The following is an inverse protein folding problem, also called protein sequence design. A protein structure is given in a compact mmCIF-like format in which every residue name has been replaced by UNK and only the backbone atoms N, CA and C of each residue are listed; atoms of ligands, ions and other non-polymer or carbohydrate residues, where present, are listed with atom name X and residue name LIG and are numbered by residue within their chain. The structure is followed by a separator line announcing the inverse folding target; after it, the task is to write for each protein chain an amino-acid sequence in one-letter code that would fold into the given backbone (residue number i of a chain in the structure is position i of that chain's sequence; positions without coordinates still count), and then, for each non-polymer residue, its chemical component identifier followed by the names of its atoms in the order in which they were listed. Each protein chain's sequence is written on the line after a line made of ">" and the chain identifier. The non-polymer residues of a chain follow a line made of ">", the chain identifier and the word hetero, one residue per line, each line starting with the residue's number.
data_IF_782711155019
#
_entry.id   IF_782711155019
#
_cell.length_a   1.000
_cell.length_b   1.000
_cell.length_c   1.000
_cell.angle_alpha   90.00
_cell.angle_beta   90.00
_cell.angle_gamma   90.00
#
_symmetry.space_group_name_H-M   'P 1'
#
loop_
_entity.id
_entity.type
_entity.pdbx_description
1 polymer ?
#
# COMPACT_ATOMS: atom_id res chain seq x y z
N UNK A 1 33.94 43.65 -17.53
CA UNK A 1 33.44 43.33 -19.16
C UNK A 1 32.05 42.70 -19.12
N UNK A 2 31.05 43.64 -19.82
CA UNK A 2 29.33 43.21 -19.16
C UNK A 2 29.03 42.06 -20.16
N UNK A 3 28.44 41.25 -19.44
CA UNK A 3 27.89 40.10 -20.14
C UNK A 3 26.53 40.36 -20.11
N UNK A 4 26.12 40.73 -21.57
CA UNK A 4 24.30 41.21 -21.80
C UNK A 4 23.54 39.42 -21.70
N UNK A 5 22.23 40.42 -20.55
CA UNK A 5 20.94 39.56 -20.64
C UNK A 5 20.71 39.60 -21.90
N UNK A 6 20.87 38.21 -23.00
CA UNK A 6 19.84 38.05 -23.67
C UNK A 6 18.36 37.81 -23.74
N UNK A 7 17.35 38.48 -23.58
CA UNK A 7 16.16 38.08 -23.52
C UNK A 7 15.64 37.20 -24.61
N UNK A 8 14.28 36.37 -24.08
CA UNK A 8 14.59 35.29 -24.70
C UNK A 8 12.86 36.19 -25.76
N UNK A 9 13.08 35.91 -26.68
CA UNK A 9 11.94 36.08 -28.16
C UNK A 9 10.80 35.33 -27.64
N UNK A 10 9.78 35.86 -27.45
CA UNK A 10 8.24 35.46 -27.36
C UNK A 10 8.02 34.12 -28.91
N UNK A 11 7.97 33.15 -28.30
CA UNK A 11 7.16 32.24 -28.87
C UNK A 11 5.72 32.14 -29.83
N UNK A 12 5.36 32.16 -31.03
CA UNK A 12 4.71 32.81 -31.73
C UNK A 12 3.02 32.03 -31.30
N UNK A 13 3.58 30.93 -30.54
CA UNK A 13 1.85 29.85 -30.59
C UNK A 13 2.08 30.33 -28.87
N UNK A 14 2.83 30.90 -28.33
CA UNK A 14 1.87 31.40 -26.89
C UNK A 14 2.50 30.72 -26.15
N UNK A 15 3.05 29.32 -26.38
CA UNK A 15 4.00 28.33 -25.05
C UNK A 15 4.44 29.36 -24.43
N UNK A 16 4.55 29.29 -22.90
CA UNK A 16 5.55 30.10 -22.17
C UNK A 16 6.37 28.86 -22.39
N UNK A 17 7.84 29.49 -22.12
CA UNK A 17 8.79 28.14 -22.02
C UNK A 17 9.00 27.32 -21.20
N UNK A 18 9.27 26.17 -21.57
CA UNK A 18 9.57 25.03 -20.88
C UNK A 18 10.68 25.14 -19.99
N UNK A 19 10.70 24.89 -18.82
CA UNK A 19 11.71 24.90 -17.80
C UNK A 19 11.68 22.94 -17.68
N UNK A 20 12.38 22.52 -18.38
CA UNK A 20 13.14 21.38 -18.16
C UNK A 20 14.32 21.57 -17.51
N UNK A 21 14.47 21.00 -15.98
CA UNK A 21 15.79 21.35 -15.31
C UNK A 21 16.45 20.05 -16.24
N UNK A 22 17.49 20.63 -17.20
CA UNK A 22 18.06 19.73 -18.36
C UNK A 22 19.50 19.39 -16.97
N UNK A 23 19.85 18.41 -16.76
CA UNK A 23 20.65 17.70 -15.95
C UNK A 23 22.16 18.60 -15.49
N UNK A 24 21.73 19.65 -14.69
CA UNK A 24 22.40 19.13 -14.24
C UNK A 24 22.83 17.94 -12.63
N UNK A 25 23.76 16.94 -13.02
CA UNK A 25 24.19 16.38 -12.31
C UNK A 25 23.95 16.60 -10.79
N UNK A 26 22.74 15.95 -10.68
CA UNK A 26 22.75 16.25 -8.82
C UNK A 26 23.96 15.90 -8.52
N UNK A 27 25.02 16.40 -8.01
CA UNK A 27 26.36 15.94 -7.70
C UNK A 27 25.85 15.84 -6.45
N UNK A 28 25.87 14.20 -6.15
CA UNK A 28 25.80 13.83 -5.06
C UNK A 28 27.07 13.87 -4.22
N UNK A 29 27.31 15.26 -3.49
CA UNK A 29 28.11 15.15 -2.40
C UNK A 29 27.19 14.92 -0.89
N UNK A 30 26.55 13.72 -0.59
CA UNK A 30 26.16 13.00 0.03
C UNK A 30 27.63 12.43 0.47
N UNK A 31 28.38 12.54 1.73
CA UNK A 31 29.26 12.53 2.40
C UNK A 31 28.63 10.87 2.70
N UNK A 32 29.00 10.13 2.44
CA UNK A 32 28.79 8.27 2.99
C UNK A 32 28.96 8.38 4.40
N UNK A 33 28.14 8.95 5.30
CA UNK A 33 27.90 8.49 6.60
C UNK A 33 27.04 7.67 6.75
N UNK A 34 26.93 6.43 6.40
CA UNK A 34 25.92 5.23 6.64
C UNK A 34 25.81 5.38 8.28
N UNK A 35 25.04 6.42 9.05
CA UNK A 35 24.34 6.02 10.17
C UNK A 35 23.28 5.19 10.18
N UNK A 36 23.49 3.75 10.57
CA UNK A 36 22.41 2.67 10.48
C UNK A 36 21.28 3.74 11.00
N UNK A 37 20.79 4.47 11.50
CA UNK A 37 20.02 4.94 12.85
C UNK A 37 18.89 5.79 12.86
N UNK A 38 18.93 6.32 11.36
CA UNK A 38 18.33 7.35 10.42
C UNK A 38 17.83 6.92 9.22
N UNK A 39 17.29 6.12 9.02
CA UNK A 39 16.66 5.88 7.61
C UNK A 39 15.97 7.45 7.35
N UNK A 40 15.83 7.99 6.15
CA UNK A 40 15.07 8.74 5.41
C UNK A 40 13.64 8.54 5.17
N UNK A 41 12.91 9.78 5.56
CA UNK A 41 11.48 9.96 4.99
C UNK A 41 11.33 10.34 3.37
N UNK A 42 10.09 9.64 2.49
CA UNK A 42 10.09 10.18 1.66
C UNK A 42 8.43 10.70 1.60
N UNK A 43 8.04 11.16 0.11
CA UNK A 43 6.62 11.24 0.28
C UNK A 43 5.62 10.43 -0.48
N UNK A 44 4.22 10.47 -0.69
CA UNK A 44 4.02 9.57 -0.65
C UNK A 44 3.45 9.82 -2.77
N UNK A 45 2.81 9.09 -3.40
CA UNK A 45 2.12 9.86 -4.54
C UNK A 45 1.34 10.72 -4.48
N UNK A 46 0.07 10.35 -3.64
CA UNK A 46 -0.65 11.53 -3.41
C UNK A 46 -0.22 13.04 -2.68
N UNK A 47 0.87 12.82 -2.28
CA UNK A 47 1.05 14.12 -1.58
C UNK A 47 2.01 15.03 -3.02
N UNK A 48 2.88 13.66 -3.65
CA UNK A 48 3.15 14.82 -5.02
C UNK A 48 2.43 15.11 -5.68
N UNK A 49 0.75 14.65 -6.02
CA UNK A 49 -0.19 14.71 -7.06
C UNK A 49 -0.79 16.34 -6.12
N UNK A 50 -0.76 16.21 -4.67
CA UNK A 50 -1.35 17.28 -4.47
C UNK A 50 -0.46 18.71 -4.51
N UNK A 51 0.81 18.36 -4.66
CA UNK A 51 1.45 19.66 -4.96
C UNK A 51 1.13 20.17 -6.34
N UNK A 52 1.11 19.07 -6.79
CA UNK A 52 1.02 19.03 -8.26
C UNK A 52 0.02 19.59 -8.92
N UNK A 53 -1.60 19.56 -8.38
CA UNK A 53 -2.63 20.38 -8.43
C UNK A 53 -2.55 21.78 -7.74
N UNK A 54 -1.97 22.18 -6.42
CA UNK A 54 -1.55 23.46 -6.32
C UNK A 54 -0.49 24.19 -7.13
N UNK A 55 0.21 23.61 -7.72
CA UNK A 55 1.54 24.57 -8.39
C UNK A 55 0.74 24.61 -9.26
N UNK A 56 0.05 23.83 -10.36
CA UNK A 56 -0.61 23.89 -11.75
C UNK A 56 -1.66 25.24 -11.47
N UNK A 57 -2.26 25.51 -10.11
CA UNK A 57 -3.14 26.34 -10.20
C UNK A 57 -2.54 27.93 -9.79
N UNK A 58 -1.36 27.52 -9.00
CA UNK A 58 -0.26 29.28 -8.78
C UNK A 58 0.41 29.31 -10.06
N UNK A 59 0.56 28.31 -10.89
CA UNK A 59 1.53 28.69 -12.29
C UNK A 59 0.61 29.36 -13.36
N UNK A 60 -0.62 29.21 -13.46
CA UNK A 60 -1.56 29.78 -14.05
C UNK A 60 -2.37 31.42 -13.69
N UNK A 61 -2.41 31.18 -12.36
CA UNK A 61 -2.36 32.65 -11.65
C UNK A 61 -1.07 33.89 -12.07
N UNK A 62 0.02 33.12 -11.40
CA UNK A 62 1.54 33.93 -11.68
C UNK A 62 1.64 34.02 -13.14
N UNK A 63 0.94 33.49 -14.13
CA UNK A 63 1.26 33.46 -15.26
C UNK A 63 2.65 32.85 -15.81
N UNK A 64 3.46 32.05 -14.90
CA UNK A 64 5.05 31.90 -15.36
C UNK A 64 5.01 30.60 -14.89
N UNK A 65 6.04 29.75 -14.94
CA UNK A 65 5.80 28.35 -14.26
C UNK A 65 6.55 28.64 -13.05
N UNK A 66 6.61 27.78 -12.35
CA UNK A 66 6.82 27.61 -10.61
C UNK A 66 8.02 26.58 -10.55
N UNK A 67 9.43 27.12 -9.83
CA UNK A 67 10.07 26.14 -9.56
C UNK A 67 10.17 24.77 -8.57
N UNK A 68 8.92 25.58 -7.29
CA UNK A 68 8.52 24.58 -6.54
C UNK A 68 7.37 25.81 -5.78
N UNK A 69 6.65 24.45 -4.57
CA UNK A 69 5.44 24.63 -4.40
C UNK A 69 5.29 24.22 -2.95
N UNK A 70 5.07 24.64 -1.89
CA UNK A 70 4.49 24.18 -0.77
C UNK A 70 3.44 23.77 -0.03
N UNK A 71 3.03 22.81 0.67
CA UNK A 71 1.93 22.05 0.75
C UNK A 71 1.85 21.44 2.17
N UNK A 72 0.52 21.51 2.81
CA UNK A 72 0.25 20.84 4.18
C UNK A 72 -0.01 19.67 3.71
N UNK A 73 0.87 18.29 4.57
CA UNK A 73 0.64 17.48 4.29
C UNK A 73 -0.47 16.59 5.42
N UNK A 74 -1.45 15.54 4.73
CA UNK A 74 -2.22 15.32 5.96
C UNK A 74 -1.98 14.95 7.36
N UNK A 75 -0.62 14.72 7.86
CA UNK A 75 0.04 15.17 8.97
C UNK A 75 0.20 16.52 9.59
N UNK A 76 -0.01 17.04 9.09
CA UNK A 76 -0.36 18.51 9.33
C UNK A 76 1.13 19.50 9.14
N UNK A 77 2.55 18.63 8.36
CA UNK A 77 3.71 19.46 8.67
C UNK A 77 3.15 20.19 7.29
N UNK A 78 4.22 21.25 6.67
CA UNK A 78 4.52 21.54 5.61
C UNK A 78 5.97 21.16 4.97
N UNK A 79 5.50 20.77 3.64
CA UNK A 79 6.49 20.11 2.34
C UNK A 79 7.08 21.10 1.44
N UNK A 80 7.78 21.26 1.10
CA UNK A 80 8.10 21.90 -0.25
C UNK A 80 8.27 20.62 -1.66
N UNK A 81 7.90 20.97 -2.37
CA UNK A 81 8.43 20.08 -3.46
C UNK A 81 8.89 20.52 -4.47
N UNK A 82 9.90 20.55 -5.23
CA UNK A 82 10.31 20.60 -6.24
C UNK A 82 9.69 20.28 -7.91
N UNK A 83 9.57 21.16 -9.05
CA UNK A 83 8.78 20.69 -9.89
C UNK A 83 10.15 20.73 -10.84
N UNK A 84 9.92 19.27 -11.60
CA UNK A 84 10.44 18.97 -12.73
C UNK A 84 10.06 19.27 -13.65
N UNK A 85 8.74 19.75 -14.22
CA UNK A 85 8.64 20.19 -15.54
C UNK A 85 7.35 21.47 -14.81
N UNK A 86 7.00 22.30 -15.83
CA UNK A 86 5.97 22.88 -15.57
C UNK A 86 6.01 23.84 -17.15
N UNK A 87 4.35 23.70 -17.78
CA UNK A 87 4.08 23.91 -18.94
C UNK A 87 2.83 24.64 -18.75
N UNK A 88 2.52 25.69 -19.12
CA UNK A 88 1.34 26.84 -18.91
C UNK A 88 0.93 26.73 -20.59
N UNK A 89 -0.24 26.41 -20.77
CA UNK A 89 -1.27 26.46 -22.39
C UNK A 89 -1.64 28.10 -22.12
N UNK A 90 -1.15 28.99 -22.63
CA UNK A 90 -2.04 30.07 -23.03
C UNK A 90 -3.26 30.46 -23.66
N UNK A 91 -3.84 29.03 -24.18
CA UNK A 91 -5.01 28.78 -24.66
C UNK A 91 -6.72 28.84 -23.87
N UNK A 92 -7.55 28.97 -24.56
CA UNK A 92 -8.82 28.53 -23.72
C UNK A 92 -8.74 27.59 -24.08
N UNK A 93 -9.13 26.63 -23.03
CA UNK A 93 -9.64 26.22 -21.66
C UNK A 93 -8.32 26.73 -20.79
N UNK A 94 -8.18 27.62 -20.05
CA UNK A 94 -7.09 27.78 -18.64
C UNK A 94 -6.33 26.11 -18.38
N UNK A 95 -5.44 26.19 -18.63
CA UNK A 95 -5.13 24.78 -18.16
C UNK A 95 -3.23 25.61 -18.00
N UNK A 96 -2.60 24.14 -17.35
CA UNK A 96 -1.44 23.93 -16.46
C UNK A 96 -1.29 22.33 -16.52
N UNK A 97 0.14 22.12 -16.97
CA UNK A 97 0.75 21.03 -16.60
C UNK A 97 1.84 20.98 -15.80
N UNK A 98 2.77 20.21 -14.88
CA UNK A 98 3.25 20.18 -13.92
C UNK A 98 3.91 18.74 -13.68
N UNK A 99 5.07 18.23 -13.30
CA UNK A 99 5.69 17.21 -12.82
C UNK A 99 6.26 17.28 -11.57
N UNK A 100 6.22 15.70 -10.98
CA UNK A 100 7.22 15.67 -9.59
C UNK A 100 7.55 14.40 -9.87
N UNK A 101 9.04 14.59 -9.63
CA UNK A 101 9.69 13.30 -9.36
C UNK A 101 9.10 12.70 -7.89
N UNK A 102 8.89 11.58 -7.34
CA UNK A 102 8.65 11.19 -6.08
C UNK A 102 10.16 10.86 -5.67
N UNK A 103 10.23 11.36 -4.49
CA UNK A 103 11.22 11.05 -3.66
C UNK A 103 10.38 10.12 -2.37
N UNK A 104 10.67 8.96 -2.66
CA UNK A 104 10.37 7.87 -1.28
C UNK A 104 11.12 7.19 -0.74
N UNK A 105 12.41 8.72 -0.44
CA UNK A 105 13.26 8.46 0.93
C UNK A 105 14.13 7.00 0.79
N UNK A 106 14.21 6.36 2.10
CA UNK A 106 15.15 4.97 1.85
C UNK A 106 14.39 4.00 1.88
N UNK A 107 12.77 3.59 1.77
CA UNK A 107 12.08 3.13 1.79
C UNK A 107 12.22 2.21 0.74
N UNK A 108 12.32 0.95 0.19
CA UNK A 108 12.42 0.18 -0.95
C UNK A 108 11.03 -0.04 -1.42
N UNK A 109 11.00 1.34 -2.07
CA UNK A 109 9.21 1.35 -2.88
C UNK A 109 9.05 1.57 -4.20
N UNK A 110 8.74 0.97 -4.91
CA UNK A 110 8.94 0.90 -6.28
C UNK A 110 8.46 1.73 -7.05
N UNK A 111 7.66 2.65 -6.28
CA UNK A 111 7.29 4.43 -6.95
C UNK A 111 8.67 5.00 -6.47
N UNK A 112 9.69 4.70 -5.70
CA UNK A 112 10.68 6.24 -5.77
C UNK A 112 11.00 6.21 -7.07
N UNK A 113 11.28 7.76 -7.75
CA UNK A 113 11.35 8.20 -9.04
C UNK A 113 10.38 8.14 -10.29
N UNK A 114 9.38 7.55 -9.57
CA UNK A 114 8.49 8.16 -10.60
C UNK A 114 8.01 9.21 -10.30
N UNK A 115 7.25 9.66 -12.03
CA UNK A 115 7.44 11.30 -12.46
C UNK A 115 5.91 11.16 -12.37
N UNK A 116 5.32 12.06 -11.67
CA UNK A 116 3.93 11.84 -11.00
C UNK A 116 3.30 13.39 -11.88
N UNK A 117 2.87 13.35 -13.01
CA UNK A 117 2.12 14.28 -14.01
C UNK A 117 0.98 14.82 -13.38
N UNK A 118 0.69 16.02 -13.08
CA UNK A 118 -0.44 16.56 -12.71
C UNK A 118 -1.12 17.67 -13.91
N UNK A 119 -2.47 17.66 -14.62
CA UNK A 119 -2.76 18.52 -15.39
C UNK A 119 -3.86 18.95 -14.61
N UNK A 120 -4.24 20.12 -14.77
CA UNK A 120 -5.44 20.88 -14.03
C UNK A 120 -5.94 21.93 -15.25
N UNK A 121 -7.09 21.47 -15.51
CA UNK A 121 -7.83 22.52 -16.51
C UNK A 121 -9.49 23.04 -15.83
N UNK A 122 -9.24 24.20 -15.48
CA UNK A 122 -10.62 24.96 -15.22
C UNK A 122 -11.55 24.52 -16.01
N UNK A 123 -12.97 24.54 -15.78
CA UNK A 123 -14.47 23.88 -16.27
C UNK A 123 -15.44 25.03 -15.14
N UNK A 124 -16.65 24.23 -16.14
CA UNK A 124 -17.60 25.43 -15.83
C UNK A 124 -18.51 24.36 -14.61
N UNK A 125 -18.32 23.29 -14.38
CA UNK A 125 -18.89 22.20 -13.87
C UNK A 125 -18.11 22.60 -12.60
N UNK A 126 -18.59 22.90 -11.45
CA UNK A 126 -18.52 23.01 -9.97
C UNK A 126 -17.92 21.94 -9.47
N UNK A 127 -16.49 21.84 -8.54
CA UNK A 127 -15.81 21.22 -7.82
C UNK A 127 -14.44 20.58 -8.39
N UNK A 128 -14.15 19.23 -8.11
CA UNK A 128 -13.11 18.41 -8.67
C UNK A 128 -13.41 17.29 -9.49
N UNK A 129 -13.31 16.97 -10.56
CA UNK A 129 -13.37 15.99 -11.32
C UNK A 129 -11.89 15.25 -12.01
N UNK A 130 -12.06 13.61 -11.24
CA UNK A 130 -10.49 12.79 -11.65
C UNK A 130 -10.81 12.47 -12.96
N UNK A 131 -9.36 12.81 -13.74
CA UNK A 131 -9.72 11.81 -14.99
C UNK A 131 -8.02 11.06 -14.88
N UNK A 132 -8.29 9.74 -15.13
CA UNK A 132 -7.31 8.48 -15.73
C UNK A 132 -6.35 8.82 -16.84
N UNK A 133 -5.20 9.54 -16.26
CA UNK A 133 -3.87 9.64 -17.02
C UNK A 133 -3.20 8.17 -17.21
N UNK A 134 -2.10 8.28 -18.40
CA UNK A 134 -1.21 7.14 -18.86
C UNK A 134 -0.88 6.99 -17.46
N UNK A 135 -0.48 5.19 -17.22
CA UNK A 135 -0.16 4.63 -15.78
C UNK A 135 -0.48 5.13 -14.67
N UNK A 136 -1.99 5.98 -14.40
CA UNK A 136 -2.47 5.46 -13.31
C UNK A 136 -3.52 4.51 -13.33
N UNK A 137 -4.18 3.48 -12.50
CA UNK A 137 -4.61 2.41 -12.74
C UNK A 137 -5.95 2.74 -12.23
N UNK A 138 -7.25 2.05 -12.67
CA UNK A 138 -8.69 2.07 -12.69
C UNK A 138 -9.42 0.91 -11.61
N UNK A 139 -10.31 1.45 -11.09
CA UNK A 139 -10.88 0.33 -10.09
C UNK A 139 -11.75 -0.58 -11.45
N UNK A 140 -11.10 -2.15 -10.90
CA UNK A 140 -11.94 -3.04 -11.43
C UNK A 140 -12.86 -3.41 -10.11
N UNK A 141 -12.54 -3.65 -9.29
CA UNK A 141 -13.10 -4.49 -8.06
C UNK A 141 -14.20 -3.32 -6.99
N UNK A 142 -14.83 -3.30 -6.11
CA UNK A 142 -15.32 -2.48 -5.50
C UNK A 142 -14.75 -3.08 -3.95
N UNK A 143 -14.62 -2.11 -2.98
CA UNK A 143 -13.89 -2.47 -1.28
C UNK A 143 -12.78 -1.31 -1.13
N UNK A 144 -12.03 -0.77 -2.19
CA UNK A 144 -11.24 0.32 -1.70
C UNK A 144 -11.80 1.73 -1.79
N UNK A 145 -12.92 1.70 -1.47
CA UNK A 145 -13.47 2.99 -0.89
C UNK A 145 -13.55 4.41 -2.49
N UNK A 146 -13.18 3.82 -3.30
CA UNK A 146 -13.86 4.18 -4.81
C UNK A 146 -14.87 2.91 -6.08
N UNK A 147 -15.69 3.88 -6.75
CA UNK A 147 -16.14 3.49 -7.70
C UNK A 147 -15.62 2.20 -8.58
N UNK A 148 -16.66 1.54 -8.99
CA UNK A 148 -15.57 0.68 -9.70
C UNK A 148 -15.56 2.11 -11.24
N UNK A 149 -14.67 1.36 -12.24
CA UNK A 149 -14.75 2.42 -13.47
C UNK A 149 -13.78 3.90 -12.56
N UNK A 150 -13.55 4.31 -11.37
CA UNK A 150 -13.02 5.49 -11.49
C UNK A 150 -11.56 4.99 -11.24
N UNK A 151 -10.61 6.11 -11.67
CA UNK A 151 -9.48 6.23 -11.42
C UNK A 151 -8.93 6.28 -9.87
N UNK A 152 -7.60 5.42 -9.82
CA UNK A 152 -7.24 4.82 -8.88
C UNK A 152 -6.39 6.21 -8.03
N UNK A 153 -7.43 6.71 -7.43
CA UNK A 153 -7.16 8.19 -6.65
C UNK A 153 -7.50 7.59 -5.37
N UNK A 154 -7.23 7.40 -4.38
CA UNK A 154 -7.78 7.22 -3.16
C UNK A 154 -8.14 8.26 -2.41
N UNK A 155 -9.02 8.28 -1.34
CA UNK A 155 -9.82 9.26 -0.59
C UNK A 155 -9.20 10.22 -0.17
N UNK A 156 -7.94 9.71 0.63
CA UNK A 156 -7.11 10.99 1.36
C UNK A 156 -6.66 11.99 0.24
N UNK A 157 -5.77 11.76 -0.65
CA UNK A 157 -5.63 11.85 -2.10
C UNK A 157 -6.30 13.20 -2.35
N UNK A 158 -7.73 12.94 -2.46
CA UNK A 158 -9.05 13.78 -3.63
C UNK A 158 -9.21 14.86 -2.45
N UNK A 159 -9.77 13.94 -1.10
CA UNK A 159 -9.49 14.98 -0.07
C UNK A 159 -8.88 16.48 -0.41
N UNK A 160 -7.17 16.11 -0.53
CA UNK A 160 -6.03 17.02 -0.37
C UNK A 160 -6.15 17.93 -1.37
N UNK A 161 -6.68 17.57 -2.39
CA UNK A 161 -6.33 17.87 -3.61
C UNK A 161 -7.71 18.82 -3.78
N UNK A 162 -8.71 18.61 -3.32
CA UNK A 162 -10.25 19.09 -3.02
C UNK A 162 -9.65 20.51 -2.23
N UNK A 163 -9.32 20.12 -1.12
CA UNK A 163 -8.76 21.32 0.03
C UNK A 163 -7.61 22.41 -0.97
N UNK A 164 -6.88 22.32 -1.65
CA UNK A 164 -5.58 22.79 -2.79
C UNK A 164 -6.61 23.83 -3.35
N UNK A 165 -7.98 23.02 -4.24
CA UNK A 165 -8.61 23.81 -5.01
C UNK A 165 -9.31 24.95 -4.00
N UNK A 166 -10.21 24.27 -3.35
CA UNK A 166 -11.16 25.50 -2.45
C UNK A 166 -10.48 26.21 -2.27
N UNK A 167 -9.49 26.37 -1.43
CA UNK A 167 -8.55 27.37 -0.91
C UNK A 167 -8.12 28.50 -2.30
N UNK A 168 -7.97 27.73 -3.19
CA UNK A 168 -7.51 28.37 -4.21
C UNK A 168 -8.68 29.81 -4.76
N UNK A 169 -9.38 28.90 -5.08
CA UNK A 169 -10.86 28.89 -5.91
C UNK A 169 -11.61 30.19 -4.48
N UNK A 170 -11.85 30.04 -2.85
CA UNK A 170 -11.97 31.21 -2.27
C UNK A 170 -11.25 32.58 -2.12
N UNK A 171 -9.78 32.32 -1.96
CA UNK A 171 -9.26 33.89 -2.80
C UNK A 171 -8.65 33.93 -3.87
N UNK A 172 -9.35 33.39 -5.12
CA UNK A 172 -8.85 33.88 -6.65
C UNK A 172 -10.23 34.22 -6.90
N UNK A 173 -11.34 34.34 -6.49
CA UNK A 173 -12.48 33.39 -7.68
C UNK A 173 -12.57 34.50 -8.60
N UNK A 174 -12.80 36.07 -8.59
CA UNK A 174 -12.52 37.09 -9.10
C UNK A 174 -11.57 36.88 -10.61
N UNK A 175 -10.56 36.60 -10.13
CA UNK A 175 -9.40 36.35 -11.21
C UNK A 175 -9.84 34.99 -12.06
N UNK A 176 -10.33 34.07 -11.39
CA UNK A 176 -11.02 32.84 -12.01
C UNK A 176 -12.54 33.01 -12.63
N UNK A 177 -13.34 33.81 -12.48
CA UNK A 177 -14.39 34.40 -13.39
C UNK A 177 -13.72 34.86 -14.71
N UNK A 178 -12.65 36.14 -14.44
CA UNK A 178 -12.69 37.11 -15.10
C UNK A 178 -11.71 36.19 -16.42
N UNK A 179 -10.47 35.60 -16.42
CA UNK A 179 -10.04 35.12 -16.85
C UNK A 179 -10.74 33.07 -17.86
N UNK A 180 -11.46 32.65 -16.73
CA UNK A 180 -12.29 31.54 -17.48
C UNK A 180 -13.77 31.80 -18.43
N UNK A 181 -13.95 33.62 -18.31
CA UNK A 181 -15.58 33.50 -18.44
C UNK A 181 -16.66 32.87 -17.58
N UNK A 182 -16.54 31.91 -17.20
CA UNK A 182 -17.42 30.99 -16.63
C UNK A 182 -18.10 31.83 -15.35
N UNK A 183 -18.84 31.30 -15.27
CA UNK A 183 -20.23 31.82 -13.63
C UNK A 183 -19.95 30.70 -12.60
N UNK A 184 -19.83 29.70 -13.17
CA UNK A 184 -19.43 29.07 -12.19
C UNK A 184 -18.19 28.04 -12.79
N UNK A 185 -17.19 27.55 -11.63
CA UNK A 185 -16.24 26.74 -11.48
C UNK A 185 -15.52 25.89 -11.05
N UNK A 186 -14.74 25.05 -11.87
CA UNK A 186 -14.40 23.80 -11.00
C UNK A 186 -13.17 23.36 -11.97
N UNK A 187 -12.36 22.04 -11.38
CA UNK A 187 -11.39 21.56 -11.94
C UNK A 187 -11.67 20.47 -12.34
N UNK A 188 -10.90 19.83 -13.53
CA UNK A 188 -10.64 18.25 -13.96
C UNK A 188 -9.04 18.64 -13.49
N UNK A 189 -8.74 17.27 -12.86
CA UNK A 189 -7.46 16.76 -12.51
C UNK A 189 -7.21 15.14 -13.50
N UNK A 190 -6.07 15.37 -14.06
CA UNK A 190 -5.45 14.57 -14.79
C UNK A 190 -4.56 13.95 -14.13
N UNK A 191 -4.36 13.21 -13.47
CA UNK A 191 -2.79 12.24 -13.21
C UNK A 191 -2.41 11.63 -14.41
N UNK A 192 -0.99 11.55 -13.98
CA UNK A 192 -0.38 10.64 -15.15
C UNK A 192 0.78 10.13 -14.58
N UNK A 193 1.31 8.80 -14.84
CA UNK A 193 2.71 8.25 -14.11
C UNK A 193 3.07 7.46 -15.37
N UNK A 194 3.96 8.09 -15.86
CA UNK A 194 4.72 7.44 -17.83
C UNK A 194 4.61 6.15 -17.51
N UNK A 195 5.40 5.28 -16.29
CA UNK A 195 6.00 4.23 -16.27
C UNK A 195 4.77 3.61 -15.30
N UNK A 196 4.08 3.78 -15.41
CA UNK A 196 3.13 3.78 -14.04
C UNK A 196 2.59 2.14 -14.02
N UNK A 197 1.85 1.59 -15.30
CA UNK A 197 1.62 0.61 -15.97
C UNK A 197 2.65 -0.91 -15.81
N UNK A 198 3.98 -0.41 -16.14
CA UNK A 198 5.01 -1.33 -15.60
C UNK A 198 5.74 -0.99 -14.43
N UNK A 199 5.23 -0.25 -13.64
CA UNK A 199 5.58 -0.68 -11.82
C UNK A 199 4.52 -1.03 -11.00
N UNK A 200 3.35 -0.58 -11.33
CA UNK A 200 1.92 -1.44 -11.37
C UNK A 200 2.33 -2.91 -10.91
N UNK A 201 3.06 -3.72 -12.40
CA UNK A 201 3.50 -5.08 -11.98
C UNK A 201 4.38 -5.69 -10.76
N UNK A 202 5.00 -4.69 -10.25
CA UNK A 202 5.56 -5.36 -9.09
C UNK A 202 4.51 -4.73 -7.36
N UNK A 203 3.63 -4.73 -7.60
CA UNK A 203 2.70 -4.66 -6.66
C UNK A 203 1.51 -5.47 -6.37
N UNK A 204 0.58 -5.27 -5.15
CA UNK A 204 -0.27 -5.97 -5.15
C UNK A 204 -1.67 -5.40 -5.10
N UNK A 205 -1.43 -4.53 -6.55
CA UNK A 205 -2.83 -3.74 -7.29
C UNK A 205 -3.48 -4.49 -7.93
N UNK A 206 -3.07 -5.48 -8.74
CA UNK A 206 -4.05 -6.24 -9.31
C UNK A 206 -4.78 -7.30 -8.72
N UNK A 207 -4.42 -7.72 -7.25
CA UNK A 207 -5.56 -8.33 -6.64
C UNK A 207 -6.45 -7.72 -5.66
N UNK A 208 -6.02 -6.84 -5.44
CA UNK A 208 -7.13 -5.53 -5.03
C UNK A 208 -7.76 -4.77 -6.18
N UNK A 209 -8.05 -4.95 -7.41
CA UNK A 209 -8.60 -4.85 -8.50
C UNK A 209 -8.47 -3.75 -9.00
N UNK A 210 -7.04 -3.30 -8.96
CA UNK A 210 -6.49 -1.87 -9.48
C UNK A 210 -5.87 -2.36 -10.52
N UNK A 211 -5.94 -1.69 -12.08
CA UNK A 211 -5.64 -2.72 -13.42
C UNK A 211 -4.48 -1.32 -14.05
N UNK A 212 -4.16 -2.05 -14.26
CA UNK A 212 -3.43 -0.91 -15.89
C UNK A 212 -2.64 0.56 -15.39
N UNK A 213 -1.74 0.37 -13.92
CA UNK A 213 -1.39 1.65 -13.54
C UNK A 213 -0.94 1.40 -12.10
N UNK A 214 -0.63 2.56 -11.59
CA UNK A 214 -0.46 2.31 -10.03
C UNK A 214 -1.53 3.70 -9.44
N UNK A 215 -1.69 3.14 -7.95
CA UNK A 215 -2.43 4.16 -7.61
C UNK A 215 -1.78 5.35 -6.45
N UNK A 216 -2.50 6.60 -6.76
CA UNK A 216 -2.64 7.84 -6.17
C UNK A 216 -2.96 7.47 -4.90
N UNK A 217 -2.38 7.00 -3.65
CA UNK A 217 -1.95 6.66 -2.37
C UNK A 217 -1.21 7.54 -1.48
N UNK A 218 -1.45 7.59 -0.12
CA UNK A 218 -0.95 8.09 0.90
C UNK A 218 -1.57 9.22 1.81
N UNK A 219 -1.96 8.19 3.18
CA UNK A 219 -2.72 8.41 4.15
C UNK A 219 -2.22 9.86 4.92
N UNK A 220 -0.99 9.75 4.99
CA UNK A 220 0.22 10.81 6.07
C UNK A 220 0.64 12.18 5.04
N UNK A 221 0.71 11.50 3.80
CA UNK A 221 1.69 12.18 3.08
C UNK A 221 2.82 11.90 2.67
N UNK A 222 3.01 11.24 3.54
CA UNK A 222 4.83 10.99 3.95
C UNK A 222 4.93 9.30 3.97
N UNK A 223 5.98 8.63 3.54
CA UNK A 223 6.40 7.69 2.99
C UNK A 223 8.04 7.01 4.28
N UNK A 224 7.41 6.15 5.42
CA UNK A 224 8.14 5.82 6.36
C UNK A 224 8.79 4.49 6.02
N UNK A 225 10.30 4.50 5.75
CA UNK A 225 11.06 2.71 5.84
C UNK A 225 10.53 2.10 6.23
N UNK A 226 10.17 0.98 5.75
CA UNK A 226 9.53 -0.63 6.42
C UNK A 226 8.65 0.00 7.54
N UNK A 227 7.93 0.58 6.75
CA UNK A 227 6.34 0.78 7.22
C UNK A 227 5.73 -0.37 7.75
N UNK A 228 5.64 -0.60 9.35
CA UNK A 228 4.52 -1.96 9.76
C UNK A 228 3.03 -1.19 9.40
N UNK A 229 2.94 0.44 9.26
CA UNK A 229 1.55 0.82 8.88
C UNK A 229 0.79 0.61 7.55
N UNK A 230 1.85 0.74 6.48
CA UNK A 230 1.53 0.33 5.23
C UNK A 230 1.31 -0.80 5.02
N UNK A 231 2.12 -1.89 5.93
CA UNK A 231 1.58 -3.41 5.40
C UNK A 231 0.40 -3.40 6.18
N UNK A 232 0.09 -3.27 6.99
CA UNK A 232 -1.43 -3.39 7.76
C UNK A 232 -2.51 -2.84 7.30
N UNK A 233 -1.88 -1.62 6.37
CA UNK A 233 -3.51 -1.30 5.27
C UNK A 233 -3.78 -1.91 4.18
N UNK A 234 -2.76 -2.38 3.50
CA UNK A 234 -2.70 -3.56 2.57
C UNK A 234 -3.19 -4.66 3.00
N UNK A 235 -3.17 -4.95 4.30
CA UNK A 235 -4.34 -6.72 5.16
C UNK A 235 -5.37 -6.26 4.77
N UNK A 236 -5.45 -4.93 5.51
CA UNK A 236 -7.19 -4.06 5.43
C UNK A 236 -8.30 -4.44 4.51
N UNK A 237 -7.02 -3.05 3.14
CA UNK A 237 -7.58 -3.33 2.25
C UNK A 237 -8.04 -4.79 1.20
N UNK A 238 -7.52 -5.78 1.26
CA UNK A 238 -7.49 -6.82 0.64
C UNK A 238 -8.85 -7.72 1.70
N UNK A 239 -8.94 -7.28 3.14
CA UNK A 239 -9.94 -8.11 3.70
C UNK A 239 -11.63 -7.22 3.12
N UNK A 240 -11.44 -5.41 3.08
CA UNK A 240 -12.87 -4.93 2.59
C UNK A 240 -12.93 -5.28 0.26
N UNK A 241 -11.97 -5.67 0.11
CA UNK A 241 -12.24 -5.90 -1.09
C UNK A 241 -13.07 -7.64 -1.63
N UNK A 242 -12.41 -8.41 -0.54
CA UNK A 242 -12.89 -9.81 -0.40
C UNK A 242 -14.75 -9.66 0.13
N UNK A 243 -14.86 -8.90 1.29
CA UNK A 243 -16.17 -8.66 1.94
C UNK A 243 -16.94 -7.95 0.35
N UNK A 244 -16.61 -6.69 -0.12
CA UNK A 244 -17.41 -5.78 -0.96
C UNK A 244 -17.84 -7.14 -2.07
N UNK A 245 -17.13 -8.00 -2.64
CA UNK A 245 -17.73 -9.11 -3.70
C UNK A 245 -18.58 -10.24 -3.43
N UNK A 246 -19.22 -10.13 -1.61
CA UNK A 246 -19.69 -11.02 -0.63
C UNK A 246 -18.95 -11.97 -0.27
N UNK A 247 -17.72 -12.46 -0.88
CA UNK A 247 -16.94 -13.20 0.26
C UNK A 247 -16.87 -13.19 1.74
N UNK A 248 -17.72 -14.61 1.76
CA UNK A 248 -17.59 -14.80 3.36
C UNK A 248 -16.67 -15.57 4.46
N UNK A 249 -15.87 -16.00 3.29
CA UNK A 249 -14.80 -17.08 4.24
C UNK A 249 -13.21 -16.14 3.81
N UNK A 250 -12.48 -15.56 4.64
CA UNK A 250 -11.22 -15.25 4.33
C UNK A 250 -10.02 -16.18 5.03
N UNK A 251 -9.10 -16.50 4.21
CA UNK A 251 -7.89 -17.11 4.19
C UNK A 251 -6.85 -16.37 4.28
N UNK A 252 -6.54 -16.46 5.81
CA UNK A 252 -5.10 -15.97 6.21
C UNK A 252 -4.07 -16.66 5.74
N UNK A 253 -2.73 -16.04 5.12
CA UNK A 253 -1.76 -16.64 5.43
C UNK A 253 -0.72 -16.05 5.49
N UNK A 254 0.39 -16.66 6.41
CA UNK A 254 1.36 -16.24 6.78
C UNK A 254 2.68 -16.05 5.61
N UNK A 255 2.43 -16.23 4.33
CA UNK A 255 3.43 -15.57 3.40
C UNK A 255 2.61 -16.62 2.18
N UNK A 256 3.98 -16.17 0.94
CA UNK A 256 3.44 -16.46 -0.21
C UNK A 256 3.22 -18.21 -0.44
N UNK A 257 3.94 -19.06 0.05
CA UNK A 257 3.93 -20.44 0.26
C UNK A 257 2.55 -21.05 0.72
N UNK A 258 2.70 -20.43 1.60
CA UNK A 258 1.42 -20.93 2.72
C UNK A 258 -0.03 -20.64 1.77
N UNK A 259 -0.26 -19.72 1.17
CA UNK A 259 -1.18 -18.98 -0.05
C UNK A 259 -1.33 -20.13 -0.92
N UNK A 260 -0.24 -20.52 -1.61
CA UNK A 260 0.30 -21.06 -2.47
C UNK A 260 -1.00 -22.88 -2.47
N UNK A 261 0.10 -22.83 -1.05
CA UNK A 261 -0.75 -24.16 -0.67
C UNK A 261 -2.39 -24.25 -0.26
N UNK A 262 -2.40 -23.51 0.60
CA UNK A 262 -3.83 -23.13 1.21
C UNK A 262 -4.65 -22.95 -0.67
N UNK A 263 -4.63 -22.15 -1.34
CA UNK A 263 -4.89 -22.12 -2.88
C UNK A 263 -5.36 -22.80 -3.03
N UNK A 264 -4.44 -24.39 -3.50
CA UNK A 264 -4.69 -25.69 -3.78
C UNK A 264 -5.37 -26.60 -3.15
N UNK A 265 -5.12 -26.16 -1.47
CA UNK A 265 -6.21 -27.26 -0.63
C UNK A 265 -7.78 -26.57 -0.98
N UNK A 266 -7.82 -25.53 -0.54
CA UNK A 266 -9.15 -24.88 -0.36
C UNK A 266 -9.54 -24.02 -2.32
N UNK A 267 -9.61 -24.70 -3.27
CA UNK A 267 -9.64 -24.79 -4.28
C UNK A 267 -10.84 -23.82 -4.94
N UNK A 268 -11.55 -24.37 -4.35
CA UNK A 268 -13.35 -24.06 -4.66
C UNK A 268 -13.09 -22.53 -3.94
N UNK A 269 -12.60 -21.55 -3.46
CA UNK A 269 -12.35 -20.22 -3.07
C UNK A 269 -11.92 -19.20 -4.16
N UNK A 270 -12.37 -18.24 -4.37
CA UNK A 270 -12.04 -17.32 -4.64
C UNK A 270 -10.60 -16.73 -4.91
N UNK A 271 -9.72 -16.19 -5.22
CA UNK A 271 -8.52 -15.82 -4.84
C UNK A 271 -8.38 -14.98 -3.84
N UNK A 272 -9.17 -14.00 -3.93
CA UNK A 272 -9.72 -12.94 -3.13
C UNK A 272 -10.03 -13.11 -1.83
N UNK A 273 -10.49 -14.46 -1.71
CA UNK A 273 -10.14 -15.14 -0.46
C UNK A 273 -8.76 -15.17 0.86
N UNK A 274 -7.63 -15.17 -0.42
CA UNK A 274 -6.53 -15.25 0.19
C UNK A 274 -6.21 -13.87 0.39
N UNK A 275 -5.13 -14.07 1.52
CA UNK A 275 -4.81 -12.54 2.29
C UNK A 275 -3.49 -13.09 2.72
N UNK A 276 -2.42 -12.66 2.29
CA UNK A 276 -1.22 -12.81 3.14
C UNK A 276 -1.00 -11.83 4.49
N UNK A 277 -0.88 -12.19 5.26
CA UNK A 277 -0.85 -11.06 6.46
C UNK A 277 0.48 -11.26 7.25
N UNK A 278 1.62 -11.76 6.02
CA UNK A 278 2.64 -11.83 6.73
C UNK A 278 3.54 -12.26 8.35
N UNK A 279 3.61 -11.37 9.00
CA UNK A 279 3.72 -11.37 10.40
C UNK A 279 2.73 -10.90 11.23
N UNK A 280 1.46 -10.13 11.08
CA UNK A 280 0.52 -9.67 11.54
C UNK A 280 -0.34 -10.58 11.99
N UNK A 281 -0.71 -11.76 12.14
CA UNK A 281 -1.27 -12.71 12.97
C UNK A 281 -2.47 -11.64 13.94
N UNK A 282 -2.20 -11.10 14.80
CA UNK A 282 -3.09 -10.60 15.77
C UNK A 282 -4.06 -9.82 15.05
N UNK A 283 -3.14 -8.61 14.12
CA UNK A 283 -3.90 -7.36 13.57
C UNK A 283 -4.83 -8.01 12.93
N UNK A 284 -4.64 -8.97 11.87
CA UNK A 284 -4.94 -9.64 10.79
C UNK A 284 -6.95 -10.24 11.53
N UNK A 285 -6.48 -11.08 12.87
CA UNK A 285 -7.78 -11.56 12.81
C UNK A 285 -8.66 -10.94 13.48
N UNK A 286 -7.99 -9.71 14.78
CA UNK A 286 -8.72 -8.76 14.97
C UNK A 286 -9.64 -7.78 13.68
N UNK A 287 -8.69 -7.67 12.58
CA UNK A 287 -9.60 -6.89 11.07
C UNK A 287 -10.82 -7.73 10.85
N UNK A 288 -10.32 -9.17 10.12
CA UNK A 288 -10.93 -9.46 9.73
C UNK A 288 -12.41 -10.20 10.95
N UNK A 289 -12.27 -9.75 12.23
CA UNK A 289 -13.31 -10.29 12.96
C UNK A 289 -14.61 -8.86 12.85
N UNK A 290 -13.93 -7.84 12.57
CA UNK A 290 -14.89 -6.72 12.85
C UNK A 290 -15.70 -6.53 11.44
N UNK A 291 -15.60 -7.36 10.91
CA UNK A 291 -16.39 -8.03 8.78
C UNK A 291 -17.39 -8.59 9.00
N UNK A 292 -18.26 -8.55 8.72
CA UNK A 292 -19.89 -9.84 8.54
C UNK A 292 -18.99 -11.13 7.61
N UNK A 293 -17.68 -11.72 7.50
CA UNK A 293 -17.95 -12.90 7.29
C UNK A 293 -17.64 -13.74 8.21
N UNK A 294 -18.59 -14.88 8.15
CA UNK A 294 -18.54 -16.34 8.44
C UNK A 294 -17.76 -17.38 8.82
N UNK A 295 -16.70 -17.67 8.19
CA UNK A 295 -15.30 -17.97 8.37
C UNK A 295 -14.05 -17.28 7.76
N UNK A 296 -13.07 -17.84 9.15
CA UNK A 296 -11.86 -17.53 9.01
C UNK A 296 -10.83 -18.21 9.23
N UNK A 297 -9.99 -18.76 7.94
CA UNK A 297 -9.02 -19.69 7.84
C UNK A 297 -7.91 -18.74 8.14
N UNK A 298 -7.11 -19.34 9.35
CA UNK A 298 -5.40 -18.80 9.92
C UNK A 298 -4.92 -20.41 9.00
N UNK A 299 -4.01 -19.95 7.90
CA UNK A 299 -3.75 -21.17 6.87
C UNK A 299 -1.92 -20.80 6.88
N UNK A 300 -0.88 -21.78 7.44
CA UNK A 300 0.18 -21.86 7.34
C UNK A 300 1.45 -22.81 8.00
N UNK A 301 2.54 -22.78 8.08
CA UNK A 301 3.44 -23.56 8.10
C UNK A 301 4.02 -23.81 9.43
N UNK A 302 4.57 -25.07 10.31
CA UNK A 302 5.10 -25.12 11.56
C UNK A 302 5.59 -23.85 12.11
N UNK A 303 6.74 -23.34 10.88
CA UNK A 303 7.77 -22.05 11.39
C UNK A 303 6.87 -20.84 12.07
N UNK A 304 6.09 -20.59 11.99
CA UNK A 304 5.25 -19.60 12.30
C UNK A 304 3.48 -20.11 12.94
N UNK A 305 3.71 -21.27 13.07
CA UNK A 305 2.42 -21.60 13.75
C UNK A 305 2.53 -21.89 15.13
N UNK A 306 4.48 -22.50 15.14
CA UNK A 306 4.34 -22.43 16.54
C UNK A 306 4.69 -21.57 17.49
N UNK A 307 5.28 -20.40 17.08
CA UNK A 307 5.31 -19.11 17.50
C UNK A 307 3.22 -18.79 18.00
N UNK A 308 2.47 -18.75 17.16
CA UNK A 308 1.31 -18.61 17.13
C UNK A 308 0.91 -19.31 18.10
N UNK A 309 0.86 -20.49 18.24
CA UNK A 309 0.53 -21.44 19.53
C UNK A 309 0.74 -21.15 20.92
N UNK A 310 1.90 -20.52 20.89
CA UNK A 310 2.45 -19.70 22.26
C UNK A 310 1.48 -18.45 22.85
N UNK A 311 1.11 -18.01 22.10
CA UNK A 311 -0.06 -16.77 21.90
C UNK A 311 0.69 -15.27 21.41
N UNK A 312 1.82 -15.93 20.93
CA UNK A 312 2.62 -14.70 20.08
C UNK A 312 2.04 -13.79 19.21
N UNK A 313 1.51 -12.97 18.68
CA UNK A 313 0.54 -12.17 18.23
C UNK A 313 1.06 -11.58 16.62
N UNK A 314 2.52 -11.13 16.86
CA UNK A 314 3.49 -10.76 15.71
C UNK A 314 4.61 -11.51 15.86
N UNK A 315 4.84 -12.27 14.72
CA UNK A 315 5.88 -13.99 14.07
C UNK A 315 6.89 -13.03 13.87
N UNK A 316 7.44 -12.72 14.01
CA UNK A 316 8.75 -11.83 13.10
C UNK A 316 10.07 -12.70 13.45
N UNK A 317 10.56 -13.00 12.37
CA UNK A 317 11.74 -13.93 12.98
C UNK A 317 12.89 -13.23 13.95
N UNK A 318 12.53 -12.23 14.54
CA UNK A 318 13.81 -11.80 15.28
C UNK A 318 13.51 -11.85 16.94
N UNK A 319 12.15 -11.66 16.77
CA UNK A 319 11.10 -11.34 18.64
C UNK A 319 10.89 -12.70 18.95
N UNK A 320 10.71 -13.53 18.64
CA UNK A 320 10.70 -14.89 19.60
C UNK A 320 11.48 -16.02 18.68
N UNK A 321 12.11 -17.02 19.60
CA UNK A 321 12.71 -18.20 18.98
C UNK A 321 11.68 -19.21 18.88
N UNK A 322 11.90 -20.47 18.34
CA UNK A 322 11.04 -21.68 18.39
C UNK A 322 11.10 -22.12 19.71
N UNK A 323 10.29 -21.96 20.96
CA UNK A 323 10.13 -22.70 22.25
C UNK A 323 10.43 -24.67 21.86
N UNK A 324 11.23 -25.26 22.14
CA UNK A 324 11.07 -26.75 21.54
C UNK A 324 10.60 -27.32 23.05
N UNK A 325 10.82 -26.50 24.32
CA UNK A 325 10.25 -27.13 25.75
C UNK A 325 8.27 -27.02 25.24
N UNK A 326 8.12 -26.13 25.08
CA UNK A 326 6.54 -25.83 24.46
C UNK A 326 6.59 -26.81 23.65
N UNK A 327 6.80 -26.86 22.38
CA UNK A 327 6.27 -28.11 21.36
C UNK A 327 6.40 -29.46 22.03
N UNK A 328 7.84 -29.61 22.64
CA UNK A 328 7.86 -31.25 23.58
C UNK A 328 6.47 -31.36 24.56
N UNK A 329 5.91 -30.35 25.44
CA UNK A 329 4.75 -30.43 25.92
C UNK A 329 3.66 -30.84 25.34
N UNK A 330 3.14 -29.84 24.38
CA UNK A 330 2.29 -30.55 22.98
C UNK A 330 2.21 -31.78 23.21
N UNK A 331 3.25 -32.52 22.56
CA UNK A 331 3.77 -33.75 22.06
C UNK A 331 3.51 -34.44 23.45
N UNK A 332 4.26 -34.29 24.56
CA UNK A 332 3.74 -35.11 25.70
C UNK A 332 2.27 -35.12 26.33
N UNK A 333 1.49 -34.22 25.81
CA UNK A 333 -0.17 -33.51 26.54
C UNK A 333 -0.71 -34.74 25.61
N UNK A 334 -0.62 -34.97 24.30
CA UNK A 334 -0.91 -36.14 23.25
C UNK A 334 -0.70 -37.18 23.54
N UNK A 335 0.36 -37.80 24.50
CA UNK A 335 0.36 -39.10 24.73
C UNK A 335 1.63 -39.94 23.02
N UNK A 336 2.51 -38.68 23.33
CA UNK A 336 3.90 -38.80 22.45
C UNK A 336 4.86 -39.94 23.74
N UNK A 337 5.41 -40.81 23.30
CA UNK A 337 6.52 -41.49 23.78
C UNK A 337 7.57 -40.50 24.04
N UNK A 338 8.01 -41.02 25.67
CA UNK A 338 9.68 -39.93 26.12
C UNK A 338 10.87 -40.45 25.47
N UNK A 339 10.67 -41.09 24.12
CA UNK A 339 11.58 -41.12 23.38
C UNK A 339 11.39 -40.05 22.15
N UNK A 340 10.44 -39.85 21.51
CA UNK A 340 9.87 -38.46 20.37
C UNK A 340 10.19 -37.24 21.32
N UNK A 341 9.28 -37.42 22.67
CA UNK A 341 9.71 -35.95 23.76
C UNK A 341 10.80 -35.32 23.58
N UNK A 342 11.73 -36.67 23.85
CA UNK A 342 13.34 -36.53 23.70
C UNK A 342 14.17 -35.69 22.33
N UNK A 343 14.02 -36.41 21.59
CA UNK A 343 14.10 -35.86 20.22
C UNK A 343 12.97 -34.42 19.63
N UNK A 344 12.07 -34.38 20.16
CA UNK A 344 11.35 -32.80 20.27
C UNK A 344 12.08 -31.94 21.24
N UNK A 345 12.61 -31.78 21.82
CA UNK A 345 13.82 -30.96 22.97
C UNK A 345 14.76 -30.75 22.43
N UNK A 346 15.82 -31.88 20.99
CA UNK A 346 16.99 -31.67 21.12
C UNK A 346 16.73 -31.10 19.31
N UNK A 347 15.69 -30.64 18.50
CA UNK A 347 15.36 -30.34 17.64
C UNK A 347 16.11 -28.67 17.06
N UNK A 348 16.93 -28.56 16.04
CA UNK A 348 17.42 -27.50 15.71
C UNK A 348 16.07 -26.44 15.17
N UNK A 349 14.85 -27.02 14.37
CA UNK A 349 13.98 -25.32 14.02
C UNK A 349 12.39 -25.86 14.20
N UNK A 350 11.43 -25.71 14.13
CA UNK A 350 9.98 -25.66 14.06
C UNK A 350 9.95 -26.60 12.83
N UNK A 351 10.54 -26.67 12.12
CA UNK A 351 10.37 -28.03 10.86
C UNK A 351 11.01 -29.08 11.05
N UNK A 352 12.30 -29.13 11.47
CA UNK A 352 12.44 -30.56 12.45
C UNK A 352 11.40 -31.10 13.35
N UNK A 353 11.23 -30.52 14.00
CA UNK A 353 10.12 -30.77 14.96
C UNK A 353 8.55 -31.70 13.99
N UNK A 354 8.23 -30.63 13.20
CA UNK A 354 7.51 -31.62 12.48
C UNK A 354 7.67 -32.76 11.56
N UNK A 355 9.23 -33.09 11.18
CA UNK A 355 9.16 -33.79 10.34
C UNK A 355 9.62 -35.09 11.17
N UNK A 356 9.89 -34.82 12.24
CA UNK A 356 10.72 -35.91 13.53
C UNK A 356 8.90 -36.27 13.77
N UNK A 357 8.19 -35.85 13.92
CA UNK A 357 6.43 -35.99 14.91
C UNK A 357 5.91 -36.80 13.48
N UNK A 358 6.33 -36.65 12.02
CA UNK A 358 5.81 -37.08 11.02
C UNK A 358 6.56 -38.79 10.83
N UNK A 359 7.50 -38.32 11.30
CA UNK A 359 8.72 -39.82 10.65
C UNK A 359 8.21 -40.94 11.71
N UNK A 360 7.79 -40.69 13.25
CA UNK A 360 7.14 -41.43 13.89
C UNK A 360 5.59 -41.83 13.95
N UNK A 361 5.20 -41.14 12.69
CA UNK A 361 3.81 -41.60 12.67
C UNK A 361 2.78 -40.70 13.73
N UNK A 362 2.87 -39.87 14.51
CA UNK A 362 2.31 -38.75 15.68
C UNK A 362 1.60 -37.74 15.23
N UNK A 363 0.75 -37.65 13.90
CA UNK A 363 0.16 -36.89 13.23
C UNK A 363 -1.03 -36.26 14.25
N UNK A 364 -1.50 -37.05 15.09
CA UNK A 364 -1.97 -36.04 16.62
C UNK A 364 -1.55 -34.78 16.75
N UNK A 365 0.02 -34.87 17.10
CA UNK A 365 0.51 -33.65 17.53
C UNK A 365 0.02 -32.17 16.72
N UNK A 366 -0.05 -32.63 15.45
CA UNK A 366 -0.54 -31.08 14.60
C UNK A 366 -1.83 -30.95 14.67
N UNK A 367 -2.72 -31.64 15.05
CA UNK A 367 -3.91 -31.25 15.55
C UNK A 367 -4.19 -30.89 16.91
N UNK A 368 -3.46 -30.96 17.69
CA UNK A 368 -3.23 -30.30 18.97
C UNK A 368 -2.70 -29.36 18.84
N UNK A 369 -1.79 -29.13 17.99
CA UNK A 369 -0.69 -27.64 17.78
C UNK A 369 -1.99 -26.22 17.28
N UNK A 370 -3.29 -27.06 16.09
CA UNK A 370 -3.64 -26.32 15.56
C UNK A 370 -5.18 -25.90 16.55
N UNK A 371 -5.19 -26.84 17.65
CA UNK A 371 -6.46 -26.11 18.69
C UNK A 371 -6.23 -25.43 19.46
N UNK A 372 -4.35 -25.68 20.09
CA UNK A 372 -3.88 -23.94 20.79
C UNK A 372 -4.04 -23.30 20.25
N UNK A 373 -3.60 -23.32 18.93
CA UNK A 373 -3.86 -21.99 17.90
C UNK A 373 -5.17 -21.00 18.16
N UNK A 374 -6.16 -21.92 17.81
CA UNK A 374 -7.61 -21.74 17.62
C UNK A 374 -7.75 -21.07 18.57
N UNK A 375 -7.66 -21.43 19.69
CA UNK A 375 -7.66 -20.83 21.56
C UNK A 375 -7.64 -19.59 21.69
N UNK A 376 -6.08 -19.59 20.84
CA UNK A 376 -5.56 -17.83 20.94
C UNK A 376 -6.29 -16.57 19.64
N UNK A 377 -6.32 -17.62 18.86
CA UNK A 377 -6.81 -16.89 17.75
C UNK A 377 -8.68 -16.11 18.14
N UNK A 378 -9.53 -17.05 18.41
CA UNK A 378 -10.42 -17.00 18.90
C UNK A 378 -10.86 -16.02 20.39
N UNK A 379 -9.74 -15.82 21.15
CA UNK A 379 -9.92 -14.66 22.29
C UNK A 379 -9.12 -13.65 21.76
N UNK A 380 -8.54 -13.53 20.18
CA UNK A 380 -8.19 -12.46 19.78
C UNK A 380 -9.14 -11.49 19.33
N UNK A 381 -10.26 -12.30 18.19
CA UNK A 381 -10.83 -12.03 17.18
C UNK A 381 -12.15 -10.80 17.66
N UNK A 382 -12.87 -11.25 18.93
CA UNK A 382 -13.43 -10.26 19.77
C UNK A 382 -15.20 -10.75 19.67
N UNK A 383 -15.39 -11.45 18.36
CA UNK A 383 -16.95 -11.46 17.74
C UNK A 383 -16.77 -12.29 16.66
N UNK A 384 -17.18 -13.72 16.83
CA UNK A 384 -16.74 -15.13 16.22
C UNK A 384 -17.60 -15.47 14.61
N UNK A 385 -17.01 -14.69 14.06
CA UNK A 385 -17.18 -15.81 13.09
C UNK A 385 -16.38 -17.49 13.09
N UNK A 386 -17.07 -18.54 12.19
CA UNK A 386 -16.31 -19.75 12.49
C UNK A 386 -14.66 -19.24 12.00
N UNK A 387 -14.00 -19.72 13.17
CA UNK A 387 -12.24 -20.11 12.79
C UNK A 387 -12.03 -21.23 12.69
N UNK A 388 -10.79 -21.25 11.78
CA UNK A 388 -10.47 -22.96 11.01
C UNK A 388 -8.75 -22.58 11.27
N UNK A 389 -8.12 -23.36 11.75
CA UNK A 389 -6.70 -23.10 11.55
C UNK A 389 -6.48 -24.35 10.66
N UNK A 390 -5.58 -24.01 9.74
CA UNK A 390 -5.04 -25.19 8.92
C UNK A 390 -3.58 -25.29 8.48
N UNK A 391 -2.80 -26.26 9.06
CA UNK A 391 -1.70 -26.48 9.29
C UNK A 391 -1.04 -27.39 7.93
N UNK A 392 0.12 -27.00 6.91
CA UNK A 392 0.30 -27.69 5.85
C UNK A 392 2.06 -28.02 6.21
N UNK A 393 2.60 -29.14 5.37
CA UNK A 393 3.71 -29.33 5.42
C UNK A 393 4.27 -29.05 4.41
N UNK A 394 5.68 -28.56 4.10
CA UNK A 394 6.15 -27.99 2.71
C UNK A 394 6.14 -28.72 1.79
N UNK A 395 5.77 -29.62 0.72
CA UNK A 395 5.17 -30.18 0.33
C UNK A 395 3.59 -29.84 -0.34
N UNK A 396 2.86 -29.27 0.70
CA UNK A 396 1.82 -28.41 0.46
C UNK A 396 0.65 -29.82 1.05
N UNK A 397 1.12 -30.96 1.25
CA UNK A 397 -0.42 -31.44 2.32
C UNK A 397 -0.91 -30.92 3.16
N UNK A 398 -2.19 -31.12 3.73
CA UNK A 398 -2.46 -30.81 4.99
C UNK A 398 -2.26 -31.88 5.95
N UNK A 399 -1.65 -31.02 7.02
CA UNK A 399 -0.94 -32.59 8.36
C UNK A 399 -1.72 -31.84 9.14
N UNK A 400 -2.55 -30.82 9.68
CA UNK A 400 -3.33 -30.36 10.86
C UNK A 400 -4.37 -29.60 10.40
N UNK A 401 -5.86 -29.76 11.22
CA UNK A 401 -7.18 -29.05 10.94
C UNK A 401 -7.58 -28.77 12.61
N UNK A 402 -8.31 -27.49 13.28
CA UNK A 402 -9.43 -27.39 13.86
C UNK A 402 -9.74 -25.99 13.56
N UNK A 403 -11.54 -26.06 14.26
CA UNK A 403 -12.28 -25.38 14.04
C UNK A 403 -12.98 -24.91 15.31
N UNK A 404 -13.35 -24.01 15.43
CA UNK A 404 -14.05 -23.29 16.52
C UNK A 404 -15.62 -24.08 16.42
#
# INVERSE_FOLDING_TARGET
>A
METQQVRPKRDPDGILPIFANSHKKLGFLLEKKSDKKNLRTGFTTGACAQAGVKACLLSMLENRPLESVEIVLPIGRKAKFLLHRAILFPAEPLTAEVSIIKDGGDDPDCTHGAEIITHVRIVEKSGIQFQRGHGVGWISKPGLGLPVGDPAINPVPRRYMEKEWTTFYDNNRGWIEEKSGLKQNGIVVTLSIPNGEILSRQTLNSRLGILEGLSILGTKGIVVPFSTSAYRASITQAMDVAVARGIDTLVLTTGGQSEKFAQAILSSLPEESFIQIGDFSGFSIREAGKRPVKKIIMAGLMGKFSKLAMGVTQTHAAGSQVDFGFLASIARESGAPDTLVGSILQANTARHVGDLVAEAGFDVFFEALCKRILVHLTKISGHPPSIGVMLTDFQGKKIGYAES
#
